data_IF_585090844363
#
_entry.id   IF_585090844363
#
_cell.length_a   1.000
_cell.length_b   1.000
_cell.length_c   1.000
_cell.angle_alpha   90.00
_cell.angle_beta   90.00
_cell.angle_gamma   90.00
#
_symmetry.space_group_name_H-M   'P 1'
#
loop_
_entity.id
_entity.type
_entity.pdbx_description
1 polymer ?
#
# COMPACT_ATOMS: atom_id res chain seq x y z
N UNK A 1 2.25 -13.00 26.19
CA UNK A 1 4.00 -12.49 25.33
C UNK A 1 2.88 -11.73 24.28
N UNK A 2 3.20 -10.56 24.03
CA UNK A 2 2.43 -10.38 22.14
C UNK A 2 3.07 -10.96 21.35
N UNK A 3 2.72 -11.70 20.55
CA UNK A 3 3.46 -12.79 19.61
C UNK A 3 3.68 -11.13 18.31
N UNK A 4 4.82 -10.88 18.03
CA UNK A 4 5.13 -9.83 17.00
C UNK A 4 4.36 -9.87 15.78
N UNK A 5 3.39 -9.99 15.98
CA UNK A 5 2.58 -9.16 14.03
C UNK A 5 2.33 -7.65 13.85
N UNK A 6 3.26 -7.23 14.71
CA UNK A 6 3.53 -5.54 14.35
C UNK A 6 5.15 -5.20 13.55
N UNK A 7 5.86 -6.28 13.87
CA UNK A 7 6.92 -6.51 12.81
C UNK A 7 7.08 -6.11 11.35
N UNK A 8 5.70 -6.77 11.31
CA UNK A 8 5.55 -7.04 9.78
C UNK A 8 4.14 -6.07 9.16
N UNK A 9 3.56 -5.32 9.80
CA UNK A 9 2.84 -4.36 9.14
C UNK A 9 3.19 -3.47 7.96
N UNK A 10 2.24 -3.17 7.23
CA UNK A 10 2.69 -2.17 6.29
C UNK A 10 1.76 -0.85 6.10
N UNK A 11 1.99 0.06 6.43
CA UNK A 11 0.75 1.01 6.30
C UNK A 11 0.70 1.65 4.73
N UNK A 12 -0.39 1.50 3.85
CA UNK A 12 -0.57 1.79 2.66
C UNK A 12 -1.43 3.28 2.73
N UNK A 13 -0.73 3.86 1.70
CA UNK A 13 -1.28 5.43 1.70
C UNK A 13 -1.08 5.36 0.40
N UNK A 14 -2.60 5.10 -0.41
CA UNK A 14 -2.69 5.52 -1.83
C UNK A 14 -3.79 5.92 -2.00
N UNK A 15 -4.04 6.75 -3.42
CA UNK A 15 -5.40 6.53 -4.00
C UNK A 15 -6.27 5.47 -3.90
N UNK A 16 -7.70 5.62 -3.54
CA UNK A 16 -8.21 4.86 -3.47
C UNK A 16 -9.98 4.86 -4.94
N UNK A 17 -9.58 6.08 -5.57
CA UNK A 17 -10.32 6.03 -7.05
C UNK A 17 -10.42 4.81 -7.78
N UNK A 18 -11.12 4.44 -8.53
CA UNK A 18 -11.42 3.85 -9.50
C UNK A 18 -10.14 3.13 -10.81
N UNK A 19 -9.82 4.32 -10.85
CA UNK A 19 -8.34 4.39 -11.72
C UNK A 19 -7.34 3.75 -11.14
N UNK A 20 -7.13 3.65 -9.75
CA UNK A 20 -6.30 3.53 -9.07
C UNK A 20 -6.09 2.14 -8.74
N UNK A 21 -7.62 1.15 -8.69
CA UNK A 21 -7.79 0.32 -7.79
C UNK A 21 -7.21 -0.76 -8.95
N UNK A 22 -6.54 -1.33 -10.07
CA UNK A 22 -6.08 -1.79 -10.38
C UNK A 22 -3.95 -1.76 -9.51
N UNK A 23 -3.91 -0.71 -9.55
CA UNK A 23 -2.31 -0.53 -8.90
C UNK A 23 -2.25 -0.49 -6.99
N UNK A 24 -3.76 -0.30 -6.67
CA UNK A 24 -3.61 -0.87 -5.56
C UNK A 24 -3.79 -2.21 -4.81
N UNK A 25 -4.75 -3.00 -5.64
CA UNK A 25 -4.62 -4.50 -5.26
C UNK A 25 -3.18 -5.01 -5.78
N UNK A 26 -2.85 -4.97 -6.65
CA UNK A 26 -0.98 -5.13 -6.97
C UNK A 26 -0.36 -4.91 -5.53
N UNK A 27 -0.20 -3.69 -4.91
CA UNK A 27 0.33 -3.23 -3.69
C UNK A 27 -0.46 -4.31 -2.83
N UNK A 28 -1.52 -4.60 -2.59
CA UNK A 28 -1.79 -5.34 -1.57
C UNK A 28 -1.72 -6.76 -1.72
N UNK A 29 -1.94 -7.16 -2.50
CA UNK A 29 -1.32 -9.03 -3.35
C UNK A 29 0.42 -8.79 -2.81
N UNK A 30 0.80 -8.06 -3.29
CA UNK A 30 2.15 -8.29 -2.90
C UNK A 30 2.88 -7.83 -1.41
N UNK A 31 2.20 -7.46 -0.72
CA UNK A 31 2.67 -7.13 0.30
C UNK A 31 2.18 -8.35 1.31
N UNK A 32 0.64 -9.21 1.15
CA UNK A 32 0.73 -10.20 1.50
C UNK A 32 1.21 -11.43 0.96
N UNK A 33 1.96 -11.54 -0.61
CA UNK A 33 2.76 -12.82 -0.94
C UNK A 33 4.04 -12.73 -0.60
N UNK A 34 4.60 -11.40 0.18
CA UNK A 34 5.80 -11.10 0.99
C UNK A 34 5.60 -11.73 2.51
N UNK A 35 4.83 -11.81 2.80
CA UNK A 35 4.24 -12.04 4.39
C UNK A 35 4.53 -11.41 5.08
N UNK A 36 3.89 -10.37 4.59
CA UNK A 36 4.17 -9.00 5.54
C UNK A 36 1.86 -8.74 5.41
N UNK A 37 1.61 -7.96 6.67
CA UNK A 37 -0.18 -7.26 6.54
C UNK A 37 -0.18 -6.39 6.01
N UNK A 38 -1.09 -5.55 5.06
CA UNK A 38 -1.61 -4.78 4.72
C UNK A 38 -2.66 -4.09 5.18
N UNK A 39 -2.42 -2.62 5.37
CA UNK A 39 -3.24 -1.70 6.60
C UNK A 39 -3.11 -0.25 5.75
N UNK A 40 -4.44 -0.27 5.56
CA UNK A 40 -4.63 0.99 5.12
C UNK A 40 -6.12 1.82 6.02
N UNK A 41 -6.43 3.09 5.38
CA UNK A 41 -7.40 3.82 5.70
C UNK A 41 -8.83 3.11 5.73
N UNK A 42 -8.91 1.76 4.96
CA UNK A 42 -10.18 1.18 4.63
C UNK A 42 -10.49 -0.01 5.59
N UNK A 43 -9.55 -0.15 6.62
CA UNK A 43 -9.94 -1.40 7.56
C UNK A 43 -10.92 -1.12 8.20
N UNK A 44 -11.60 0.04 8.66
CA UNK A 44 -12.32 0.20 9.57
C UNK A 44 -13.57 1.37 9.03
N UNK A 45 -14.95 0.58 8.72
CA UNK A 45 -15.70 1.27 8.24
C UNK A 45 -16.93 2.03 9.28
N UNK A 46 -15.79 1.93 10.75
CA UNK A 46 -16.99 2.88 11.56
C UNK A 46 -16.80 4.60 11.33
N UNK A 47 -17.97 5.07 11.54
CA UNK A 47 -17.97 6.34 10.71
C UNK A 47 -18.43 7.53 12.31
N UNK A 48 -18.02 7.00 13.27
CA UNK A 48 -17.80 7.44 14.74
C UNK A 48 -16.47 7.80 15.17
N UNK A 49 -15.29 7.77 14.66
CA UNK A 49 -14.16 8.17 14.99
C UNK A 49 -13.56 9.25 14.03
N UNK A 50 -12.45 9.68 14.04
CA UNK A 50 -11.65 10.93 13.53
C UNK A 50 -11.28 10.50 12.55
N UNK A 51 -10.96 10.14 11.22
CA UNK A 51 -10.34 9.95 10.16
C UNK A 51 -8.29 9.84 10.70
N UNK A 52 -8.50 11.27 10.80
CA UNK A 52 -7.16 11.84 11.24
C UNK A 52 -6.07 10.60 12.59
N UNK A 53 -7.16 10.52 13.09
CA UNK A 53 -6.51 9.96 14.31
C UNK A 53 -6.34 8.13 14.53
N UNK A 54 -7.84 7.76 13.15
CA UNK A 54 -7.26 6.31 12.59
C UNK A 54 -5.60 6.09 11.87
N UNK A 55 -5.78 7.26 10.83
CA UNK A 55 -4.76 7.00 10.33
C UNK A 55 -3.11 7.29 11.10
N UNK A 56 -3.45 8.27 11.91
CA UNK A 56 -2.23 7.91 13.46
C UNK A 56 -2.12 6.92 13.89
N UNK A 57 -3.15 5.91 14.09
CA UNK A 57 -3.35 4.96 14.76
C UNK A 57 -2.32 3.81 14.33
N UNK A 58 -2.99 3.54 12.94
CA UNK A 58 -2.44 2.89 11.79
C UNK A 58 -0.63 3.29 11.58
N UNK A 59 -0.13 3.99 10.93
CA UNK A 59 1.07 4.82 10.94
C UNK A 59 1.91 4.51 12.52
N UNK A 60 1.08 4.62 13.60
CA UNK A 60 1.75 3.89 15.01
C UNK A 60 2.35 2.61 15.18
N UNK A 61 0.87 2.02 14.85
CA UNK A 61 1.88 0.30 14.59
C UNK A 61 2.06 0.41 13.67
N UNK A 62 2.37 0.35 12.34
CA UNK A 62 3.25 0.00 11.48
C UNK A 62 4.76 0.65 11.36
N UNK A 63 5.60 -0.72 11.17
CA UNK A 63 6.96 -0.48 11.10
C UNK A 63 6.89 0.17 9.44
N UNK A 64 6.86 -0.51 8.49
CA UNK A 64 6.95 -0.49 6.86
C UNK A 64 5.46 0.63 7.06
N UNK A 65 5.98 1.35 5.69
CA UNK A 65 5.41 2.32 4.92
C UNK A 65 5.28 2.67 3.46
N UNK A 66 4.24 2.08 2.49
CA UNK A 66 4.04 2.37 1.41
C UNK A 66 3.82 3.89 1.10
N UNK A 67 3.84 4.45 0.73
CA UNK A 67 3.09 6.08 -0.24
C UNK A 67 3.24 6.28 -1.55
N UNK A 68 2.15 6.29 -2.21
CA UNK A 68 2.08 6.45 -3.29
C UNK A 68 1.31 8.02 -3.40
N UNK A 69 2.35 9.15 -3.85
CA UNK A 69 1.98 11.01 -3.93
C UNK A 69 1.27 10.52 -5.74
N UNK A 70 1.18 9.84 -6.32
CA UNK A 70 0.43 10.24 -7.77
C UNK A 70 -0.32 11.26 -8.03
N UNK A 71 -1.70 11.24 -7.15
CA UNK A 71 -2.57 12.09 -6.63
C UNK A 71 -2.57 13.47 -5.90
N UNK A 72 -2.50 14.03 -7.31
CA UNK A 72 -2.50 15.57 -7.13
C UNK A 72 -3.25 16.29 -7.57
N UNK A 73 -3.84 15.85 -8.61
CA UNK A 73 -5.13 16.63 -9.19
C UNK A 73 -6.11 17.70 -8.92
N UNK A 74 -6.23 18.38 -9.32
CA UNK A 74 -7.36 19.37 -9.07
C UNK A 74 -8.53 18.28 -9.24
N UNK A 75 -9.79 19.00 -8.42
CA UNK A 75 -11.20 18.44 -8.60
C UNK A 75 -12.00 19.23 -7.49
N UNK A 76 -13.11 19.13 -7.85
CA UNK A 76 -14.12 19.91 -7.33
C UNK A 76 -14.85 20.80 -7.95
N UNK A 77 -15.62 22.19 -7.83
CA UNK A 77 -15.88 23.19 -8.09
C UNK A 77 -15.64 24.67 -7.24
N UNK A 78 -14.57 25.30 -6.76
CA UNK A 78 -13.38 26.10 -7.41
C UNK A 78 -12.36 24.39 -7.42
N UNK A 79 -12.18 24.28 -8.60
CA UNK A 79 -11.05 22.83 -8.40
C UNK A 79 -9.52 23.49 -7.48
N UNK A 80 -9.75 22.30 -6.55
CA UNK A 80 -8.73 22.20 -5.55
C UNK A 80 -8.08 21.02 -5.84
N UNK A 81 -6.64 20.94 -5.61
CA UNK A 81 -5.65 19.85 -5.38
C UNK A 81 -6.12 18.95 -4.65
N UNK A 82 -5.81 18.14 -3.66
CA UNK A 82 -6.20 17.19 -2.87
C UNK A 82 -4.61 16.80 -2.39
N UNK A 83 -4.04 16.98 -1.01
CA UNK A 83 -2.81 16.48 -0.61
C UNK A 83 -3.14 15.72 0.43
N UNK A 84 -4.17 14.50 0.55
CA UNK A 84 -4.31 13.76 1.75
C UNK A 84 -2.78 12.88 2.07
N UNK A 85 -2.38 12.35 0.29
CA UNK A 85 -1.04 11.71 -0.02
C UNK A 85 0.36 12.33 1.16
N UNK A 86 0.39 13.38 0.60
CA UNK A 86 1.62 14.19 1.36
C UNK A 86 0.97 14.60 2.45
N UNK A 87 0.21 14.70 2.74
CA UNK A 87 -0.33 15.16 4.52
C UNK A 87 0.11 14.04 5.12
N UNK A 88 -0.24 12.67 4.91
CA UNK A 88 -0.53 11.25 5.21
C UNK A 88 1.43 10.47 5.29
N UNK A 89 1.80 10.99 4.12
CA UNK A 89 3.44 10.94 4.20
C UNK A 89 3.81 11.71 5.18
N UNK A 90 3.69 12.85 5.51
CA UNK A 90 4.45 13.59 6.26
C UNK A 90 4.45 13.47 7.24
N UNK A 91 3.20 12.81 8.31
CA UNK A 91 2.59 12.51 9.98
C UNK A 91 3.72 11.10 9.46
N UNK A 92 3.81 10.53 8.55
CA UNK A 92 5.00 9.22 8.65
C UNK A 92 6.48 9.54 8.75
N UNK A 93 6.40 10.32 7.93
CA UNK A 93 8.30 10.67 8.30
C UNK A 93 8.18 11.61 9.74
N UNK A 94 7.39 12.48 10.18
CA UNK A 94 7.82 13.16 11.42
C UNK A 94 7.38 11.86 12.53
N UNK A 95 6.55 10.89 12.97
CA UNK A 95 6.66 9.66 13.02
C UNK A 95 8.13 9.06 13.37
N UNK A 96 8.70 8.70 12.39
CA UNK A 96 10.01 8.44 11.78
C UNK A 96 11.43 9.60 12.50
N UNK A 97 10.79 10.67 12.54
CA UNK A 97 11.94 11.74 13.17
C UNK A 97 11.72 11.96 14.74
N UNK A 98 10.94 11.85 14.78
CA UNK A 98 10.36 12.93 16.12
C UNK A 98 10.27 11.84 17.28
N UNK A 99 9.20 10.46 16.64
CA UNK A 99 8.67 9.35 17.37
C UNK A 99 10.29 8.89 18.74
N UNK A 100 9.71 7.73 19.12
CA UNK A 100 10.30 7.08 19.80
C UNK A 100 11.28 6.55 19.31
N UNK A 101 12.03 5.07 20.20
CA UNK A 101 12.59 4.12 19.34
C UNK A 101 12.00 3.41 18.63
N UNK A 102 11.08 2.84 18.64
CA UNK A 102 10.56 2.67 17.18
C UNK A 102 9.76 2.92 16.61
N UNK A 103 9.59 4.07 16.80
CA UNK A 103 9.32 5.13 15.49
C UNK A 103 9.99 5.12 14.34
N UNK A 104 11.54 5.24 15.04
CA UNK A 104 12.29 5.64 14.80
C UNK A 104 13.32 4.97 13.52
N UNK A 105 12.41 3.86 13.89
CA UNK A 105 12.92 1.95 12.55
C UNK A 105 11.97 2.24 11.45
N UNK A 106 11.54 3.21 11.76
CA UNK A 106 10.05 2.86 10.40
C UNK A 106 11.07 3.09 9.21
N UNK A 107 10.36 2.79 8.13
CA UNK A 107 11.56 2.44 6.88
C UNK A 107 9.73 2.74 5.57
N UNK A 108 10.05 3.64 4.76
CA UNK A 108 8.78 4.50 3.61
C UNK A 108 9.30 3.71 2.31
N UNK A 109 8.58 3.32 1.41
CA UNK A 109 8.67 3.30 0.15
C UNK A 109 7.78 4.36 -0.42
N UNK A 110 8.70 5.24 -1.40
CA UNK A 110 7.56 6.38 -1.91
C UNK A 110 7.70 5.94 -3.16
N UNK A 111 6.46 5.86 -3.81
CA UNK A 111 5.89 5.96 -5.01
C UNK A 111 5.12 7.44 -5.84
N UNK A 112 5.43 7.23 -7.13
CA UNK A 112 5.05 8.27 -8.22
C UNK A 112 4.65 7.53 -9.74
N UNK A 113 3.49 8.22 -10.29
CA UNK A 113 3.08 7.67 -11.36
C UNK A 113 3.99 8.29 -12.51
N UNK A 114 4.86 9.07 -12.49
CA UNK A 114 5.88 10.00 -13.08
C UNK A 114 7.08 10.49 -12.30
N UNK A 115 7.95 10.04 -12.88
CA UNK A 115 9.26 10.28 -12.41
C UNK A 115 9.67 11.39 -12.22
N UNK A 116 9.81 12.24 -10.83
CA UNK A 116 10.24 13.63 -10.88
C UNK A 116 8.66 14.66 -10.98
N UNK A 117 8.16 14.08 -10.71
CA UNK A 117 6.75 14.79 -10.92
C UNK A 117 6.37 15.40 -9.59
N UNK A 118 6.77 14.93 -8.45
CA UNK A 118 6.53 15.34 -7.51
C UNK A 118 7.55 16.84 -6.98
N UNK A 119 8.62 17.12 -7.55
CA UNK A 119 9.43 17.72 -7.56
C UNK A 119 8.55 19.28 -7.93
N UNK A 120 7.04 19.12 -8.48
CA UNK A 120 6.21 20.82 -8.02
C UNK A 120 5.80 20.56 -7.67
N UNK A 121 5.24 19.74 -6.49
CA UNK A 121 4.53 20.12 -5.25
C UNK A 121 5.05 19.86 -3.83
N UNK A 122 6.09 18.83 -4.28
CA UNK A 122 7.13 18.73 -2.69
C UNK A 122 8.44 17.97 -3.08
N UNK A 123 8.79 19.52 -3.22
CA UNK A 123 10.25 19.35 -3.54
C UNK A 123 11.36 19.01 -2.62
N UNK A 124 10.26 19.07 -1.17
CA UNK A 124 11.31 18.68 0.01
C UNK A 124 11.96 17.39 0.22
N UNK A 125 10.97 16.53 -0.51
CA UNK A 125 11.29 14.99 -0.49
C UNK A 125 12.48 14.55 -1.41
N UNK A 126 12.89 15.78 -2.21
CA UNK A 126 13.76 15.52 -3.15
C UNK A 126 15.33 14.96 -2.41
N UNK A 127 15.69 13.02 -3.06
CA UNK A 127 16.50 12.63 -2.59
C UNK A 127 16.15 11.70 -1.64
N UNK A 128 15.19 11.22 -1.65
CA UNK A 128 14.25 10.08 -1.00
C UNK A 128 14.61 9.24 -2.67
N UNK A 129 14.57 8.07 -2.92
CA UNK A 129 14.62 7.02 -3.66
C UNK A 129 13.04 7.00 -3.97
N UNK A 130 12.78 7.97 -5.16
CA UNK A 130 11.30 7.78 -5.46
C UNK A 130 10.99 7.00 -7.05
N UNK A 131 10.33 5.65 -6.52
CA UNK A 131 9.77 5.29 -7.93
C UNK A 131 8.81 5.66 -8.67
N UNK A 132 8.94 5.21 -9.83
CA UNK A 132 8.10 5.63 -10.82
C UNK A 132 7.17 4.29 -11.40
N UNK A 133 5.78 3.91 -11.11
CA UNK A 133 5.02 2.83 -11.60
C UNK A 133 4.70 2.80 -12.78
N UNK A 134 4.22 4.20 -13.41
CA UNK A 134 3.91 4.46 -14.72
C UNK A 134 1.96 4.25 -14.72
N UNK A 135 1.36 4.51 -14.21
CA UNK A 135 0.26 3.03 -13.60
C UNK A 135 0.20 2.02 -13.98
N UNK A 136 1.23 0.93 -14.27
CA UNK A 136 1.26 0.26 -14.72
C UNK A 136 1.38 -0.85 -13.16
N UNK A 137 0.28 -1.76 -13.25
CA UNK A 137 0.13 -2.93 -11.91
C UNK A 137 1.86 -3.71 -11.58
N UNK A 138 2.30 -4.36 -12.82
CA UNK A 138 3.36 -5.10 -12.72
C UNK A 138 4.67 -4.37 -11.82
N UNK A 139 5.12 -2.81 -12.67
CA UNK A 139 5.93 -2.29 -12.38
C UNK A 139 6.02 -1.81 -10.90
N UNK A 140 4.71 -1.47 -10.37
CA UNK A 140 4.16 -1.27 -9.28
C UNK A 140 4.73 -2.92 -7.95
N UNK A 141 4.74 -4.08 -8.52
CA UNK A 141 4.61 -5.22 -8.01
C UNK A 141 5.98 -5.46 -7.41
N UNK A 142 6.76 -5.34 -8.96
CA UNK A 142 8.39 -4.96 -8.90
C UNK A 142 9.08 -4.13 -7.51
N UNK A 143 8.83 -3.00 -7.96
CA UNK A 143 9.40 -2.26 -6.82
C UNK A 143 8.78 -2.36 -5.18
N UNK A 144 7.78 -2.85 -5.27
CA UNK A 144 7.34 -2.70 -3.68
C UNK A 144 7.82 -4.60 -3.34
N UNK A 145 8.02 -5.40 -4.40
CA UNK A 145 8.57 -6.82 -3.57
C UNK A 145 10.32 -6.60 -3.73
N UNK A 146 10.69 -5.97 -4.33
CA UNK A 146 11.89 -5.66 -4.16
C UNK A 146 12.68 -4.40 -2.84
N UNK A 147 11.69 -3.60 -2.76
CA UNK A 147 12.04 -2.93 -1.53
C UNK A 147 11.82 -3.43 0.25
N UNK A 148 10.56 -4.45 0.22
CA UNK A 148 10.11 -5.11 1.00
C UNK A 148 10.95 -6.12 1.23
N UNK A 149 11.37 -7.16 0.41
CA UNK A 149 13.04 -7.93 0.61
C UNK A 149 13.92 -7.45 1.13
N UNK A 150 14.81 -6.26 0.46
CA UNK A 150 15.58 -5.24 1.00
C UNK A 150 15.63 -4.63 2.00
N UNK A 151 14.38 -4.36 3.20
CA UNK A 151 14.33 -3.57 3.86
C UNK A 151 14.11 -4.53 5.26
N UNK A 152 13.24 -5.60 4.70
CA UNK A 152 12.95 -6.71 5.46
C UNK A 152 14.29 -7.70 5.69
N UNK A 153 15.60 -7.69 4.96
CA UNK A 153 15.87 -8.85 4.83
C UNK A 153 15.60 -9.98 4.57
N UNK A 154 14.67 -10.56 4.29
CA UNK A 154 13.97 -11.62 4.09
C UNK A 154 14.43 -12.25 2.64
N UNK A 155 15.20 -12.95 2.72
CA UNK A 155 15.61 -13.86 1.52
C UNK A 155 14.71 -14.71 0.68
N UNK A 156 13.68 -15.21 1.29
CA UNK A 156 12.45 -15.98 0.77
C UNK A 156 11.55 -14.75 -0.16
N UNK A 157 11.38 -13.79 0.27
CA UNK A 157 10.49 -13.00 -0.88
C UNK A 157 10.90 -13.08 -2.12
N UNK A 158 10.00 -13.29 -2.98
CA UNK A 158 10.30 -13.55 -4.66
C UNK A 158 10.70 -12.12 -5.10
N UNK A 159 11.01 -12.54 -7.06
CA UNK A 159 11.56 -11.75 -7.40
C UNK A 159 10.10 -10.79 -7.92
N UNK A 160 10.00 -9.50 -7.60
CA UNK A 160 9.18 -8.75 -8.09
C UNK A 160 7.89 -9.42 -9.42
N UNK A 161 8.64 -9.57 -10.89
CA UNK A 161 8.42 -10.19 -11.76
C UNK A 161 7.41 -11.66 -11.57
N UNK A 162 8.37 -12.54 -10.33
CA UNK A 162 7.13 -14.27 -9.98
C UNK A 162 6.11 -13.47 -9.79
N UNK A 163 6.00 -12.33 -8.52
CA UNK A 163 5.63 -12.25 -7.73
C UNK A 163 3.99 -11.68 -8.99
N UNK A 164 4.51 -11.00 -10.11
CA UNK A 164 3.58 -10.21 -10.59
C UNK A 164 2.85 -11.29 -11.94
N UNK A 165 3.29 -12.50 -12.13
CA UNK A 165 3.23 -13.72 -13.01
C UNK A 165 1.89 -14.15 -11.73
N UNK A 166 2.13 -14.23 -10.58
CA UNK A 166 1.02 -15.16 -9.70
C UNK A 166 0.08 -14.05 -9.64
N UNK A 167 -0.09 -12.59 -9.69
CA UNK A 167 -1.04 -11.70 -9.54
C UNK A 167 -1.56 -11.41 -10.34
N UNK A 168 -1.07 -11.75 -11.72
CA UNK A 168 -2.09 -12.25 -12.95
C UNK A 168 -2.78 -13.57 -13.04
N UNK A 169 -2.60 -14.36 -12.88
CA UNK A 169 -3.11 -16.00 -12.42
C UNK A 169 -4.29 -15.69 -11.65
N UNK A 170 -4.06 -15.12 -10.42
CA UNK A 170 -4.51 -14.86 -9.24
C UNK A 170 -5.79 -13.81 -10.01
N UNK A 171 -5.63 -12.72 -10.67
CA UNK A 171 -6.70 -11.73 -11.29
C UNK A 171 -7.77 -12.69 -12.09
N UNK A 172 -6.79 -13.42 -13.10
CA UNK A 172 -8.10 -14.24 -13.98
C UNK A 172 -8.69 -15.56 -13.25
N UNK A 173 -8.47 -15.73 -12.04
CA UNK A 173 -9.51 -16.51 -11.01
C UNK A 173 -10.52 -16.23 -10.25
N UNK A 174 -10.07 -14.72 -10.28
CA UNK A 174 -10.50 -14.10 -9.10
C UNK A 174 -12.43 -14.10 -9.08
N UNK A 175 -12.80 -14.00 -10.56
CA UNK A 175 -13.85 -14.07 -10.59
C UNK A 175 -14.83 -15.11 -10.22
N UNK A 176 -13.92 -16.09 -10.62
CA UNK A 176 -14.20 -17.84 -9.96
C UNK A 176 -14.20 -17.97 -8.50
N UNK A 177 -13.38 -17.09 -7.73
CA UNK A 177 -13.36 -17.38 -6.77
C UNK A 177 -14.08 -16.16 -5.90
N UNK A 178 -14.43 -15.45 -6.01
CA UNK A 178 -15.54 -14.28 -5.92
C UNK A 178 -17.21 -14.87 -5.99
N UNK A 179 -17.57 -16.23 -6.95
CA UNK A 179 -18.49 -16.65 -7.30
C UNK A 179 -19.15 -18.01 -6.33
N UNK A 180 -17.99 -18.59 -6.23
CA UNK A 180 -17.80 -19.41 -4.63
C UNK A 180 -18.12 -19.21 -3.68
N UNK A 181 -17.77 -17.73 -3.14
CA UNK A 181 -18.07 -17.06 -2.12
C UNK A 181 -19.78 -15.95 -2.02
N UNK A 182 -20.26 -16.29 -3.21
CA UNK A 182 -21.07 -15.32 -3.75
C UNK A 182 -20.74 -13.70 -3.83
N UNK A 183 -19.72 -13.11 -4.34
CA UNK A 183 -19.24 -12.09 -4.17
C UNK A 183 -18.87 -11.70 -5.39
N UNK A 184 -18.89 -10.40 -6.51
CA UNK A 184 -18.99 -10.05 -7.52
C UNK A 184 -17.32 -9.14 -7.48
N UNK A 185 -16.70 -9.22 -8.61
CA UNK A 185 -14.98 -8.67 -8.23
C UNK A 185 -15.39 -7.07 -8.14
N UNK A 186 -16.37 -6.58 -8.57
CA UNK A 186 -16.55 -4.95 -8.46
C UNK A 186 -16.72 -4.09 -6.99
N UNK A 187 -17.30 -5.40 -5.97
CA UNK A 187 -18.20 -4.92 -4.80
C UNK A 187 -16.63 -4.89 -4.13
N UNK A 188 -15.88 -6.05 -4.31
CA UNK A 188 -14.78 -6.40 -3.00
C UNK A 188 -14.36 -5.12 -2.61
N UNK A 189 -14.68 -5.03 -1.09
CA UNK A 189 -13.81 -4.18 0.04
C UNK A 189 -12.56 -4.19 -0.43
N UNK A 190 -11.59 -3.93 0.74
CA UNK A 190 -10.00 -3.75 1.17
C UNK A 190 -10.49 -5.06 1.91
N UNK A 191 -11.14 -5.87 3.20
CA UNK A 191 -11.28 -6.70 3.41
C UNK A 191 -11.68 -8.29 2.33
N UNK A 192 -12.49 -8.15 1.78
CA UNK A 192 -12.80 -9.47 1.18
C UNK A 192 -11.61 -9.40 0.43
N UNK A 193 -10.95 -8.66 -0.29
CA UNK A 193 -9.55 -8.66 -1.12
C UNK A 193 -8.36 -8.97 -0.47
N UNK A 194 -8.40 -8.82 0.44
CA UNK A 194 -6.97 -9.28 1.27
C UNK A 194 -7.26 -10.74 2.04
N UNK A 195 -8.29 -11.16 2.57
CA UNK A 195 -9.19 -12.48 2.82
C UNK A 195 -8.95 -13.66 1.77
N UNK A 196 -9.43 -12.69 0.09
CA UNK A 196 -9.26 -13.90 -1.14
C UNK A 196 -7.99 -14.29 -1.46
N UNK A 197 -6.99 -12.68 -1.15
CA UNK A 197 -5.87 -13.53 -1.59
C UNK A 197 -5.14 -14.41 -0.57
N UNK A 198 -5.35 -13.96 0.82
CA UNK A 198 -4.64 -14.56 2.03
C UNK A 198 -5.33 -16.22 1.80
N UNK A 199 -6.45 -16.28 1.43
CA UNK A 199 -7.05 -17.74 1.24
C UNK A 199 -6.20 -18.61 -0.04
N UNK A 200 -5.72 -17.87 -0.93
CA UNK A 200 -5.33 -18.43 -1.96
C UNK A 200 -4.21 -18.55 -2.03
N UNK A 201 -3.36 -18.20 -1.23
CA UNK A 201 -2.10 -18.36 -1.06
C UNK A 201 -1.75 -19.47 0.10
N UNK A 202 -2.76 -19.75 0.69
CA UNK A 202 -2.26 -20.97 1.37
C UNK A 202 -2.90 -22.23 0.95
N UNK A 203 -3.55 -22.24 -0.56
CA UNK A 203 -3.62 -23.29 -1.15
C UNK A 203 -2.90 -23.73 -2.53
N UNK A 204 -2.19 -22.74 -2.93
CA UNK A 204 -1.20 -22.90 -4.16
C UNK A 204 0.21 -22.08 -3.58
N UNK A 205 1.46 -22.72 -3.01
CA UNK A 205 2.64 -22.21 -2.75
C UNK A 205 3.36 -21.52 -3.73
#
# INVERSE_FOLDING_TARGET
MPTSTAARDVFINCPFDSTYKPVFWAIVFTVLRSGFSPRCALEADDSSENRLARIQAIIEECRYGIHDISRTEVDGDPPLPRFNMPLELGLFFGAKRYGNNDQRTKRALVLDREQYRYQRFISDIAGADIHAHGADPGKCIEQVATWLRTQSRDTKIPGGRKISEEFEVFQSQLGAICADRGLEPDELTFGDFAELVAAYLTVDP
#
